data_IF_790240560407
#
_entry.id   IF_790240560407
#
_cell.length_a   1.000
_cell.length_b   1.000
_cell.length_c   1.000
_cell.angle_alpha   90.00
_cell.angle_beta   90.00
_cell.angle_gamma   90.00
#
_symmetry.space_group_name_H-M   'P 1'
#
loop_
_entity.id
_entity.type
_entity.pdbx_description
1 polymer ?
#
# COMPACT_ATOMS: atom_id res chain seq x y z
N UNK A 1 15.76 21.58 -5.97
CA UNK A 1 15.23 20.74 -6.78
C UNK A 1 13.59 20.08 -6.33
N UNK A 2 13.77 19.33 -5.05
CA UNK A 2 12.32 18.73 -4.74
C UNK A 2 11.23 19.30 -4.55
N UNK A 3 10.83 20.49 -4.43
CA UNK A 3 10.07 21.53 -3.84
C UNK A 3 8.89 21.58 -5.40
N UNK A 4 9.85 21.04 -6.34
CA UNK A 4 9.29 21.52 -8.15
C UNK A 4 8.34 20.20 -8.17
N UNK A 5 8.66 19.21 -7.80
CA UNK A 5 8.32 17.87 -8.25
C UNK A 5 7.05 17.45 -6.80
N UNK A 6 7.03 17.97 -6.54
CA UNK A 6 6.33 18.26 -4.87
C UNK A 6 5.30 18.67 -5.42
N UNK A 7 5.05 19.86 -6.06
CA UNK A 7 3.76 20.87 -6.94
C UNK A 7 3.47 20.24 -7.93
N UNK A 8 4.30 19.76 -8.52
CA UNK A 8 3.76 18.58 -10.19
C UNK A 8 2.93 17.50 -9.36
N UNK A 9 3.44 16.92 -8.44
CA UNK A 9 2.72 15.74 -8.25
C UNK A 9 1.44 16.38 -7.21
N UNK A 10 1.12 17.14 -6.80
CA UNK A 10 -0.06 17.96 -5.96
C UNK A 10 -1.01 18.26 -7.62
N UNK A 11 -0.32 19.03 -8.34
CA UNK A 11 -1.26 19.42 -9.32
C UNK A 11 -1.50 18.38 -10.18
N UNK A 12 -1.03 16.54 -10.28
CA UNK A 12 -1.65 15.99 -10.87
C UNK A 12 -2.92 15.02 -9.87
N UNK A 13 -2.20 14.90 -8.73
CA UNK A 13 -3.38 14.62 -7.76
C UNK A 13 -4.71 15.15 -7.97
N UNK A 14 -4.40 16.83 -8.12
CA UNK A 14 -5.46 17.89 -7.93
C UNK A 14 -6.48 17.59 -9.20
N UNK A 15 -6.24 16.93 -10.32
CA UNK A 15 -6.43 17.15 -11.45
C UNK A 15 -7.18 15.46 -11.93
N UNK A 16 -6.74 14.44 -11.22
CA UNK A 16 -6.87 13.16 -10.97
C UNK A 16 -8.30 13.07 -10.55
N UNK A 17 -8.32 13.99 -8.96
CA UNK A 17 -9.62 13.89 -7.81
C UNK A 17 -10.77 15.12 -8.61
N UNK A 18 -10.24 16.17 -9.58
CA UNK A 18 -10.94 16.77 -10.37
C UNK A 18 -11.64 15.82 -11.18
N UNK A 19 -11.57 15.14 -12.10
CA UNK A 19 -11.69 13.92 -12.95
C UNK A 19 -13.11 13.10 -12.93
N UNK A 20 -12.61 12.51 -11.47
CA UNK A 20 -13.34 11.67 -10.62
C UNK A 20 -14.86 12.23 -10.05
N UNK A 21 -14.44 13.54 -9.59
CA UNK A 21 -15.83 14.81 -9.47
C UNK A 21 -16.11 15.04 -11.19
N UNK A 22 -15.85 15.64 -12.21
CA UNK A 22 -16.36 15.79 -13.09
C UNK A 22 -17.36 14.58 -13.80
N UNK A 23 -16.71 13.47 -13.67
CA UNK A 23 -17.36 12.01 -14.46
C UNK A 23 -17.79 11.38 -13.52
N UNK A 24 -17.96 11.17 -12.77
CA UNK A 24 -18.48 10.35 -11.46
C UNK A 24 -20.14 10.67 -10.94
N UNK A 25 -21.08 10.20 -10.93
CA UNK A 25 -21.90 10.00 -10.24
C UNK A 25 -21.80 10.39 -8.66
N UNK A 26 -20.73 10.13 -8.60
CA UNK A 26 -20.35 9.89 -6.94
C UNK A 26 -20.02 11.55 -6.28
N UNK A 27 -20.62 11.51 -5.02
CA UNK A 27 -20.55 13.00 -4.00
C UNK A 27 -19.08 12.88 -3.27
N UNK A 28 -18.83 13.53 -3.02
CA UNK A 28 -17.42 13.98 -2.72
C UNK A 28 -17.03 12.83 -1.72
N UNK A 29 -18.02 12.92 -0.77
CA UNK A 29 -18.01 11.80 0.32
C UNK A 29 -17.15 10.23 -0.14
N UNK A 30 -18.22 10.06 -1.29
CA UNK A 30 -18.38 8.39 -1.77
C UNK A 30 -16.70 8.00 -2.49
N UNK A 31 -16.03 9.43 -3.43
CA UNK A 31 -15.03 9.09 -4.25
C UNK A 31 -13.19 9.56 -2.81
N UNK A 32 -13.66 10.56 -2.56
CA UNK A 32 -12.83 10.65 -1.35
C UNK A 32 -11.61 9.56 -0.27
N UNK A 33 -12.91 8.75 0.07
CA UNK A 33 -12.87 7.33 0.97
C UNK A 33 -11.94 6.70 0.13
N UNK A 34 -12.33 5.93 -1.15
CA UNK A 34 -11.38 5.27 -1.71
C UNK A 34 -9.94 5.78 -2.20
N UNK A 35 -9.97 7.03 -2.52
CA UNK A 35 -8.34 7.56 -2.69
C UNK A 35 -7.31 7.75 -2.00
N UNK A 36 -8.45 7.70 -0.92
CA UNK A 36 -7.59 7.93 0.53
C UNK A 36 -7.26 6.53 0.98
N UNK A 37 -8.26 5.74 0.60
CA UNK A 37 -7.77 4.25 0.92
C UNK A 37 -6.50 3.60 0.22
N UNK A 38 -6.38 4.31 -1.05
CA UNK A 38 -5.22 3.68 -1.63
C UNK A 38 -3.92 4.37 -1.34
N UNK A 39 -4.02 5.46 -1.21
CA UNK A 39 -2.71 6.02 -0.83
C UNK A 39 -2.21 6.21 0.65
N UNK A 40 -3.11 5.63 1.59
CA UNK A 40 -2.74 5.01 3.00
C UNK A 40 -2.17 3.90 2.81
N UNK A 41 -2.90 2.95 1.69
CA UNK A 41 -2.58 1.52 1.39
C UNK A 41 -0.59 1.67 0.94
N UNK A 42 -0.52 2.73 -0.02
CA UNK A 42 0.91 2.58 -0.14
C UNK A 42 1.98 3.10 0.44
N UNK A 43 1.29 3.81 1.41
CA UNK A 43 2.30 4.29 2.52
C UNK A 43 2.16 3.18 3.60
N UNK A 44 1.38 1.98 3.75
CA UNK A 44 1.02 1.37 4.81
C UNK A 44 2.80 0.35 4.01
N UNK A 45 2.36 0.22 2.78
CA UNK A 45 3.35 -0.73 1.88
C UNK A 45 4.85 -0.26 1.67
N UNK A 46 5.08 0.88 1.56
CA UNK A 46 6.04 1.31 1.74
C UNK A 46 6.80 1.16 3.05
N UNK A 47 6.13 1.29 3.87
CA UNK A 47 6.71 0.60 5.45
C UNK A 47 6.76 -0.71 5.92
N UNK A 48 5.84 -1.39 5.30
CA UNK A 48 6.26 -2.29 5.59
C UNK A 48 7.73 -3.24 5.01
N UNK A 49 7.40 -2.66 3.78
CA UNK A 49 9.11 -3.23 2.85
C UNK A 49 10.31 -2.74 3.35
N UNK A 50 10.36 -1.73 3.78
CA UNK A 50 11.36 -1.43 4.81
C UNK A 50 11.67 -2.21 6.32
N UNK A 51 10.60 -2.08 7.21
CA UNK A 51 10.56 -3.69 8.23
C UNK A 51 10.60 -4.57 7.58
N UNK A 52 10.75 -5.33 6.33
CA UNK A 52 10.96 -6.43 6.05
C UNK A 52 12.03 -6.78 5.42
N UNK A 53 12.72 -5.68 5.26
CA UNK A 53 13.78 -6.12 5.01
C UNK A 53 14.76 -6.06 6.25
N UNK A 54 14.65 -5.41 7.48
CA UNK A 54 15.09 -5.29 8.67
C UNK A 54 15.11 -6.88 9.26
N UNK A 55 13.73 -7.34 9.11
CA UNK A 55 13.49 -8.66 9.81
C UNK A 55 13.92 -9.85 9.48
N UNK A 56 14.17 -9.95 7.43
CA UNK A 56 14.95 -11.00 7.04
C UNK A 56 16.27 -10.65 7.77
N UNK A 57 17.08 -9.59 7.76
CA UNK A 57 18.16 -9.62 8.36
C UNK A 57 18.24 -10.53 9.70
N UNK A 58 17.02 -10.16 10.22
CA UNK A 58 17.21 -11.07 11.88
C UNK A 58 16.56 -12.56 11.97
N UNK A 59 16.40 -12.91 11.11
CA UNK A 59 15.61 -14.25 10.94
C UNK A 59 16.93 -15.19 10.88
N UNK A 60 17.33 -16.02 12.33
CA UNK A 60 18.45 -16.91 12.15
C UNK A 60 17.90 -18.01 11.06
N UNK A 61 18.90 -18.43 10.38
CA UNK A 61 19.43 -19.48 9.93
C UNK A 61 20.29 -20.61 10.39
N UNK A 62 18.62 -21.83 9.98
CA UNK A 62 19.08 -23.22 10.38
C UNK A 62 20.02 -23.33 9.16
N UNK A 63 20.88 -24.82 10.00
CA UNK A 63 21.78 -24.80 9.20
C UNK A 63 21.26 -26.58 8.16
N UNK A 64 20.25 -26.97 8.34
CA UNK A 64 19.52 -28.21 7.44
C UNK A 64 18.46 -27.73 6.97
N UNK A 65 17.43 -26.73 7.72
CA UNK A 65 16.30 -25.95 7.03
C UNK A 65 16.27 -25.14 6.26
N UNK A 66 17.29 -24.31 6.16
CA UNK A 66 17.27 -22.79 5.83
C UNK A 66 16.88 -21.80 6.21
N UNK A 67 16.58 -21.06 5.97
CA UNK A 67 15.67 -19.95 6.95
C UNK A 67 13.77 -20.52 6.63
N UNK A 68 13.72 -19.63 7.52
CA UNK A 68 12.39 -20.15 7.94
C UNK A 68 11.63 -18.57 7.34
N UNK A 69 9.59 -18.84 6.97
CA UNK A 69 9.07 -17.77 6.83
C UNK A 69 8.98 -16.72 7.68
N UNK A 70 8.35 -15.62 6.91
CA UNK A 70 7.89 -14.52 7.55
C UNK A 70 6.94 -14.68 8.43
N UNK A 71 6.68 -14.11 9.50
CA UNK A 71 5.51 -14.20 10.21
C UNK A 71 5.28 -12.87 11.01
N UNK A 72 3.71 -12.97 11.21
CA UNK A 72 2.87 -11.58 11.83
C UNK A 72 3.83 -10.92 13.09
N UNK A 73 4.24 -12.25 13.65
CA UNK A 73 5.22 -11.58 14.97
C UNK A 73 6.64 -11.29 14.94
N UNK A 74 7.11 -11.65 14.18
CA UNK A 74 8.13 -10.70 13.42
C UNK A 74 8.28 -9.12 12.79
N UNK A 75 7.15 -8.83 12.88
CA UNK A 75 6.88 -7.21 12.46
C UNK A 75 6.61 -6.79 13.85
N UNK A 76 5.53 -7.44 14.27
CA UNK A 76 5.00 -7.20 15.82
C UNK A 76 6.08 -6.74 16.67
N UNK A 77 7.37 -7.66 16.82
CA UNK A 77 8.38 -7.68 17.76
C UNK A 77 9.28 -6.05 17.21
N UNK A 78 9.06 -5.49 16.00
CA UNK A 78 9.71 -4.40 15.17
C UNK A 78 9.11 -3.33 15.39
N UNK A 79 7.59 -2.94 16.31
CA UNK A 79 6.10 -1.60 16.28
C UNK A 79 6.01 -1.41 14.97
N UNK A 80 6.02 -3.22 13.96
CA UNK A 80 5.34 -2.73 12.52
C UNK A 80 3.83 -3.58 12.21
N UNK A 81 3.48 -2.55 10.97
CA UNK A 81 2.17 -3.94 10.49
C UNK A 81 2.32 -4.96 9.79
N UNK A 82 2.26 -6.49 9.82
CA UNK A 82 1.86 -6.98 8.45
C UNK A 82 1.29 -7.11 7.74
N UNK A 83 1.51 -7.15 6.56
CA UNK A 83 0.61 -6.58 5.62
C UNK A 83 0.48 -7.71 4.66
N UNK A 84 -0.80 -8.14 4.70
CA UNK A 84 -0.68 -9.51 3.58
C UNK A 84 -0.53 -9.55 2.08
N UNK A 85 -0.03 -10.32 1.36
CA UNK A 85 -0.03 -9.92 -0.07
C UNK A 85 -1.13 -9.70 -0.85
N UNK A 86 -2.38 -10.17 -0.82
CA UNK A 86 -3.73 -9.33 -0.84
C UNK A 86 -3.78 -7.54 -1.37
N UNK A 87 -3.11 -7.33 0.26
CA UNK A 87 -3.55 -5.71 0.83
C UNK A 87 -1.94 -4.69 0.10
N UNK A 88 -0.96 -5.72 -0.68
CA UNK A 88 0.12 -5.17 -1.44
C UNK A 88 -0.43 -4.30 -2.93
N UNK A 89 0.26 -3.03 -2.41
CA UNK A 89 -0.03 -1.65 -3.90
C UNK A 89 -0.11 -2.57 -5.20
N UNK A 90 0.96 -3.37 -5.25
CA UNK A 90 1.40 -3.90 -7.33
C UNK A 90 0.14 -4.82 -6.94
N UNK A 91 -0.04 -5.66 -5.95
CA UNK A 91 -1.02 -6.66 -6.64
C UNK A 91 -2.59 -5.67 -7.06
N UNK A 92 -3.14 -4.80 -6.22
CA UNK A 92 -4.06 -3.87 -6.27
C UNK A 92 -3.91 -3.49 -7.79
N UNK A 93 -3.13 -3.13 -8.20
CA UNK A 93 -2.84 -2.35 -9.37
C UNK A 93 -2.86 -3.17 -10.68
N UNK A 94 -2.38 -4.45 -10.47
CA UNK A 94 -2.85 -5.44 -11.50
C UNK A 94 -4.33 -6.15 -11.70
N UNK A 95 -5.32 -5.39 -10.45
CA UNK A 95 -6.37 -6.19 -11.01
C UNK A 95 -7.41 -5.51 -11.96
N UNK A 96 -8.07 -6.19 -12.66
CA UNK A 96 -8.88 -6.05 -13.75
C UNK A 96 -9.45 -5.01 -12.98
N UNK A 97 -10.14 -3.57 -13.61
CA UNK A 97 -11.03 -2.85 -13.37
C UNK A 97 -12.30 -2.58 -12.71
N UNK A 98 -12.55 -4.30 -13.50
CA UNK A 98 -14.01 -4.89 -12.77
C UNK A 98 -13.99 -5.71 -11.31
N UNK A 99 -12.70 -5.71 -10.81
CA UNK A 99 -12.43 -6.21 -9.98
C UNK A 99 -12.92 -5.76 -8.28
N UNK A 100 -13.50 -5.94 -7.49
CA UNK A 100 -13.98 -5.69 -6.03
C UNK A 100 -12.60 -4.82 -5.46
N UNK A 101 -11.97 -4.14 -5.31
CA UNK A 101 -11.05 -4.02 -4.73
C UNK A 101 -10.95 -3.78 -3.49
N UNK A 102 -12.52 -3.04 -2.77
CA UNK A 102 -12.78 -3.08 -1.19
C UNK A 102 -12.61 -4.63 -0.75
N UNK A 103 -13.19 -5.57 -1.56
CA UNK A 103 -13.13 -7.14 -1.27
C UNK A 103 -12.01 -7.74 -1.26
N UNK A 104 -11.12 -7.01 -2.10
CA UNK A 104 -9.61 -7.77 -2.02
C UNK A 104 -8.78 -7.06 -0.72
N UNK A 105 -9.21 -6.35 0.03
CA UNK A 105 -8.07 -5.58 0.92
C UNK A 105 -8.82 -5.61 2.60
N UNK A 106 -9.86 -6.18 2.34
CA UNK A 106 -11.35 -6.90 3.90
C UNK A 106 -10.37 -8.19 4.46
#
# INVERSE_FOLDING_TARGET
>A
MQGNQLRKLEAELWRAADQLRANSKLTASEYSMPVLGLIFLRHAYNRFQKVKIEVEKDIPIHPQRGKRPLTKKDFEEKNSMFLPEKAYFDYLVTLPESADIGEAID
#
